data_IF_802199225525
#
_entry.id   IF_802199225525
#
_cell.length_a   1.000
_cell.length_b   1.000
_cell.length_c   1.000
_cell.angle_alpha   90.00
_cell.angle_beta   90.00
_cell.angle_gamma   90.00
#
_symmetry.space_group_name_H-M   'P 1'
#
loop_
_entity.id
_entity.type
_entity.pdbx_description
1 polymer ?
#
# COMPACT_ATOMS: atom_id res chain seq x y z
N UNK A 1 -19.68 -11.20 -21.14
CA UNK A 1 -20.40 -10.37 -20.28
C UNK A 1 -19.25 -10.43 -19.39
N UNK A 2 -18.86 -8.74 -18.87
CA UNK A 2 -18.03 -8.69 -18.16
C UNK A 2 -18.67 -8.24 -16.84
N UNK A 3 -18.51 -9.50 -15.78
CA UNK A 3 -18.98 -9.26 -14.89
C UNK A 3 -18.02 -8.13 -13.71
N UNK A 4 -18.74 -6.60 -13.17
CA UNK A 4 -18.30 -6.22 -12.43
C UNK A 4 -17.26 -6.50 -11.12
N UNK A 5 -16.78 -6.82 -10.93
CA UNK A 5 -15.85 -6.88 -9.37
C UNK A 5 -16.70 -6.53 -8.03
N UNK A 6 -17.90 -7.27 -7.59
CA UNK A 6 -18.41 -6.23 -6.58
C UNK A 6 -17.47 -6.39 -5.19
N UNK A 7 -17.92 -4.90 -4.85
CA UNK A 7 -16.82 -4.47 -3.84
C UNK A 7 -17.38 -4.73 -2.94
N UNK A 8 -16.15 -5.96 -1.42
CA UNK A 8 -16.81 -6.38 -0.18
C UNK A 8 -16.98 -5.29 0.40
N UNK A 9 -15.32 -4.74 0.93
CA UNK A 9 -15.07 -3.36 1.59
C UNK A 9 -14.07 -2.57 1.11
N UNK A 10 -13.77 -1.19 1.73
CA UNK A 10 -13.34 -0.71 1.38
C UNK A 10 -11.95 0.19 2.93
N UNK A 11 -11.11 -0.04 2.63
CA UNK A 11 -10.06 0.28 3.95
C UNK A 11 -8.89 1.16 2.99
N UNK A 12 -9.52 2.55 4.07
CA UNK A 12 -7.82 3.38 4.22
C UNK A 12 -6.82 3.10 5.06
N UNK A 13 -5.53 3.47 4.43
CA UNK A 13 -4.31 2.98 5.07
C UNK A 13 -3.61 4.11 5.44
N UNK A 14 -2.55 4.45 6.57
CA UNK A 14 -1.71 5.82 6.09
C UNK A 14 -0.36 5.31 7.39
N UNK A 15 0.62 5.07 6.30
CA UNK A 15 2.18 4.74 7.12
C UNK A 15 2.78 6.01 6.72
N UNK A 16 3.11 6.14 8.21
CA UNK A 16 4.08 7.46 8.52
C UNK A 16 5.90 6.75 9.00
N UNK A 17 6.82 7.27 8.09
CA UNK A 17 8.15 7.27 8.51
C UNK A 17 8.44 8.74 8.54
N UNK A 18 10.21 8.80 8.60
CA UNK A 18 10.51 9.96 9.14
C UNK A 18 10.76 10.93 7.87
N UNK A 19 10.44 12.41 7.73
CA UNK A 19 10.25 13.75 6.67
C UNK A 19 11.60 13.19 5.67
N UNK A 20 12.82 12.39 6.08
CA UNK A 20 13.83 12.17 5.64
C UNK A 20 13.70 11.15 4.51
N UNK A 21 12.59 10.36 4.35
CA UNK A 21 12.47 9.24 3.31
C UNK A 21 11.19 9.61 2.41
N UNK A 22 11.53 9.43 1.24
CA UNK A 22 10.39 9.84 0.09
C UNK A 22 9.65 8.33 0.31
N UNK A 23 8.41 8.13 -0.15
CA UNK A 23 7.91 6.62 -0.32
C UNK A 23 8.15 6.70 -1.84
N UNK A 24 7.77 5.23 -2.06
CA UNK A 24 7.37 4.96 -3.15
C UNK A 24 5.04 5.07 -3.50
N UNK A 25 4.33 4.90 -4.08
CA UNK A 25 3.22 4.67 -3.94
C UNK A 25 2.85 3.09 -3.27
N UNK A 26 2.00 2.99 -2.44
CA UNK A 26 1.44 1.78 -2.34
C UNK A 26 0.69 1.12 -3.54
N UNK A 27 1.32 -0.57 -3.77
CA UNK A 27 0.42 -1.21 -4.49
C UNK A 27 0.34 -2.71 -4.25
N UNK A 28 -0.32 -3.58 -4.43
CA UNK A 28 -0.81 -4.79 -3.97
C UNK A 28 -0.21 -5.53 -4.97
N UNK A 29 0.79 -6.14 -3.88
CA UNK A 29 1.73 -7.28 -4.45
C UNK A 29 1.27 -8.16 -4.57
N UNK A 30 -0.04 -8.76 -4.15
CA UNK A 30 -0.91 -10.23 -4.23
C UNK A 30 -2.65 -9.90 -2.99
N UNK A 31 -3.31 -11.24 -3.66
CA UNK A 31 -4.73 -11.19 -3.18
C UNK A 31 -5.89 -10.62 -3.62
N UNK A 32 -6.81 -10.66 -3.15
CA UNK A 32 -7.71 -10.21 -3.36
C UNK A 32 -8.35 -8.56 -3.10
N UNK A 33 -7.09 -7.63 -3.09
CA UNK A 33 -7.62 -6.10 -3.64
C UNK A 33 -6.95 -5.21 -4.91
N UNK A 34 -7.85 -4.45 -5.12
CA UNK A 34 -7.67 -3.32 -5.84
C UNK A 34 -7.53 -1.76 -5.29
N UNK A 35 -6.34 -1.08 -5.48
CA UNK A 35 -5.97 -0.20 -5.44
C UNK A 35 -7.14 1.00 -5.69
N UNK A 36 -7.95 1.57 -5.01
CA UNK A 36 -8.86 2.71 -5.60
C UNK A 36 -7.80 4.23 -5.55
N UNK A 37 -7.16 4.42 -4.64
CA UNK A 37 -6.46 5.60 -4.69
C UNK A 37 -5.10 5.65 -3.92
N UNK A 38 -4.26 5.81 -4.36
CA UNK A 38 -2.94 5.85 -3.53
C UNK A 38 -1.98 7.25 -3.50
N UNK A 39 -1.39 7.49 -2.34
CA UNK A 39 -0.63 8.60 -2.69
C UNK A 39 0.46 8.37 -2.09
N UNK A 40 2.13 8.80 -1.97
CA UNK A 40 3.31 8.87 -1.84
C UNK A 40 3.63 10.49 -2.03
N UNK A 41 3.71 10.63 -0.47
CA UNK A 41 4.98 11.91 -0.25
C UNK A 41 6.13 11.68 0.90
N UNK A 42 6.76 13.13 1.02
CA UNK A 42 7.78 13.08 2.35
C UNK A 42 7.25 12.33 3.74
N UNK A 43 7.83 11.33 4.39
CA UNK A 43 7.54 11.10 5.32
C UNK A 43 6.31 10.24 5.37
N UNK A 44 5.12 10.34 4.02
CA UNK A 44 4.10 9.67 4.31
C UNK A 44 3.35 8.91 3.14
N UNK A 45 3.12 7.99 3.38
CA UNK A 45 2.55 6.96 2.31
C UNK A 45 0.72 6.87 2.31
N UNK A 46 -0.15 7.20 1.68
CA UNK A 46 -1.56 6.56 2.08
C UNK A 46 -2.33 5.59 1.00
N UNK A 47 -2.96 4.82 1.06
CA UNK A 47 -3.93 4.21 0.22
C UNK A 47 -5.04 3.47 0.96
N UNK A 48 -5.81 3.68 -0.57
CA UNK A 48 -7.15 3.14 -0.12
C UNK A 48 -7.61 1.93 -1.26
N UNK A 49 -7.61 1.02 -0.30
CA UNK A 49 -7.79 -0.46 -1.29
C UNK A 49 -9.63 -0.91 -1.40
N UNK A 50 -9.81 -1.62 -2.25
CA UNK A 50 -11.15 -2.33 -1.89
C UNK A 50 -10.68 -3.94 -2.26
N UNK A 51 -11.91 -4.56 -1.27
CA UNK A 51 -11.79 -5.63 -1.41
C UNK A 51 -12.45 -6.82 -2.70
N UNK A 52 -12.05 -7.18 -3.42
CA UNK A 52 -12.57 -7.87 -4.66
C UNK A 52 -12.87 -9.37 -4.24
N UNK A 53 -12.70 -9.94 -3.43
CA UNK A 53 -12.97 -10.87 -2.62
C UNK A 53 -12.12 -11.58 -1.56
N UNK A 54 -12.94 -12.76 -0.79
CA UNK A 54 -12.24 -12.83 0.58
C UNK A 54 -10.85 -13.62 0.56
N UNK A 55 -10.29 -13.59 1.66
CA UNK A 55 -8.51 -14.26 1.66
C UNK A 55 -7.76 -13.05 1.77
N UNK A 56 -6.65 -13.52 1.98
CA UNK A 56 -5.60 -12.37 2.20
C UNK A 56 -5.07 -11.99 1.26
N UNK A 57 -5.14 -10.62 1.39
CA UNK A 57 -3.72 -9.72 0.56
C UNK A 57 -2.95 -8.94 1.10
N UNK A 58 -2.08 -9.07 -0.08
CA UNK A 58 -0.87 -8.09 0.48
C UNK A 58 -0.52 -6.43 0.18
N UNK A 59 -0.23 -5.66 0.77
CA UNK A 59 0.25 -4.31 0.36
C UNK A 59 1.36 -4.09 0.41
N UNK A 60 2.25 -3.41 0.00
CA UNK A 60 3.55 -2.95 -0.14
C UNK A 60 3.98 -1.81 -0.72
N UNK A 61 4.69 -1.35 0.28
CA UNK A 61 5.47 0.05 0.31
C UNK A 61 7.03 -0.08 0.05
N UNK A 62 8.10 1.20 -0.52
CA UNK A 62 9.31 1.07 -0.32
C UNK A 62 9.64 2.76 0.09
N UNK A 63 10.34 2.43 1.38
CA UNK A 63 10.35 4.07 1.74
C UNK A 63 12.00 4.06 1.46
N UNK A 64 12.59 5.14 0.85
CA UNK A 64 13.90 5.24 0.28
C UNK A 64 14.37 6.57 1.47
N UNK A 65 15.97 6.94 1.60
CA UNK A 65 16.52 7.74 2.01
C UNK A 65 16.73 8.72 0.94
N UNK A 66 16.22 9.87 1.13
CA UNK A 66 16.04 11.23 0.44
C UNK A 66 17.54 12.24 0.34
N UNK A 67 18.21 11.99 1.13
CA UNK A 67 18.89 12.90 1.98
C UNK A 67 20.43 11.98 0.89
N UNK A 68 21.43 11.95 1.28
CA UNK A 68 22.74 11.80 0.47
C UNK A 68 22.80 9.77 0.24
N UNK A 69 23.96 10.01 -0.93
CA UNK A 69 23.71 8.50 -1.44
C UNK A 69 24.36 7.71 -0.51
N UNK A 70 24.49 7.57 0.71
CA UNK A 70 25.03 7.08 1.38
C UNK A 70 24.56 6.62 2.94
N UNK A 71 23.52 7.44 2.78
CA UNK A 71 22.31 7.41 3.98
C UNK A 71 22.05 6.05 4.31
N UNK A 72 21.25 6.00 5.40
CA UNK A 72 20.49 4.59 5.50
C UNK A 72 19.82 3.52 4.33
N UNK A 73 20.05 2.31 4.44
CA UNK A 73 18.96 1.41 3.56
C UNK A 73 17.87 1.92 3.26
N UNK A 74 17.54 1.52 1.93
CA UNK A 74 16.01 1.55 1.59
C UNK A 74 15.15 0.39 2.55
N UNK A 75 13.94 0.64 3.20
CA UNK A 75 13.19 -0.54 3.74
C UNK A 75 11.84 -0.62 2.73
N UNK A 76 11.76 -2.26 3.05
CA UNK A 76 10.50 -2.40 2.12
C UNK A 76 9.41 -2.56 3.54
N UNK A 77 8.46 -1.87 3.34
CA UNK A 77 6.94 -2.32 4.19
C UNK A 77 5.89 -3.00 3.40
N UNK A 78 5.91 -4.03 4.06
CA UNK A 78 4.43 -5.06 3.87
C UNK A 78 3.52 -5.20 4.82
N UNK A 79 2.28 -4.97 4.44
CA UNK A 79 0.82 -5.08 5.42
C UNK A 79 0.21 -6.37 4.53
N UNK A 80 -0.30 -6.97 6.09
CA UNK A 80 -1.30 -8.27 5.24
C UNK A 80 -2.56 -7.93 5.90
N UNK A 81 -3.76 -7.90 4.47
CA UNK A 81 -4.86 -7.56 4.62
C UNK A 81 -5.41 -8.84 4.75
N UNK A 82 -6.40 -8.86 5.55
CA UNK A 82 -7.39 -10.49 5.62
C UNK A 82 -8.87 -9.79 5.49
N UNK A 83 -9.52 -10.30 4.81
CA UNK A 83 -10.84 -9.62 4.12
C UNK A 83 -12.00 -11.03 5.02
N UNK A 84 -12.63 -11.01 5.83
CA UNK A 84 -13.24 -12.02 6.45
C UNK A 84 -15.01 -12.16 5.31
N UNK A 85 -15.15 -13.28 5.42
CA UNK A 85 -16.69 -14.23 4.24
C UNK A 85 -17.64 -12.82 4.77
#
# INVERSE_FOLDING_TARGET
>A
MWSTPRLICVAESFMHGSPAYRWAPVEVAAGPLMVVEAGAGEGTATVTVCATGTGEGELRSTSTFAGDRFGPQTRLWRLLVYVDP
#
